data_IF_626381113517
#
_entry.id   IF_626381113517
#
_cell.length_a   1.000
_cell.length_b   1.000
_cell.length_c   1.000
_cell.angle_alpha   90.00
_cell.angle_beta   90.00
_cell.angle_gamma   90.00
#
_symmetry.space_group_name_H-M   'P 1'
#
loop_
_entity.id
_entity.type
_entity.pdbx_description
1 polymer ?
#
# COMPACT_ATOMS: atom_id res chain seq x y z
N UNK A 1 -77.11 -5.32 0.53
CA UNK A 1 -77.32 -6.15 -0.15
C UNK A 1 -76.47 -6.23 -1.66
N UNK A 2 -75.45 -6.20 -1.64
CA UNK A 2 -75.24 -7.75 -2.39
C UNK A 2 -75.42 -7.52 -4.13
N UNK A 3 -74.34 -7.42 -4.53
CA UNK A 3 -73.63 -8.77 -5.16
C UNK A 3 -72.14 -8.63 -5.93
N UNK A 4 -71.16 -9.10 -4.75
CA UNK A 4 -70.68 -10.16 -5.06
C UNK A 4 -69.78 -10.44 -6.62
N UNK A 5 -68.45 -10.47 -6.84
CA UNK A 5 -67.42 -11.04 -7.68
C UNK A 5 -66.14 -11.08 -7.09
N UNK A 6 -65.43 -12.63 -6.35
CA UNK A 6 -64.22 -12.87 -5.87
C UNK A 6 -63.77 -13.08 -7.40
N UNK A 7 -62.80 -12.90 -7.04
CA UNK A 7 -61.72 -13.43 -8.11
C UNK A 7 -60.72 -14.48 -7.30
N UNK A 8 -61.02 -15.55 -8.06
CA UNK A 8 -60.33 -16.74 -7.83
C UNK A 8 -58.47 -17.00 -7.90
N UNK A 9 -58.19 -17.42 -6.54
CA UNK A 9 -56.58 -18.26 -6.60
C UNK A 9 -55.63 -18.33 -7.57
N UNK A 10 -55.19 -17.48 -8.40
CA UNK A 10 -53.67 -17.89 -9.08
C UNK A 10 -52.64 -18.27 -8.14
N UNK A 11 -52.59 -19.54 -8.41
CA UNK A 11 -51.00 -19.77 -7.96
C UNK A 11 -49.77 -18.99 -7.96
N UNK A 12 -49.44 -18.72 -7.39
CA UNK A 12 -47.88 -18.07 -7.75
C UNK A 12 -47.31 -19.63 -8.22
N UNK A 13 -47.65 -19.83 -8.67
CA UNK A 13 -46.02 -21.20 -9.27
C UNK A 13 -44.62 -19.98 -9.32
N UNK A 14 -44.07 -19.86 -8.26
CA UNK A 14 -42.77 -19.78 -8.50
C UNK A 14 -42.20 -20.68 -9.10
N UNK A 15 -41.24 -20.71 -10.38
CA UNK A 15 -40.52 -20.97 -11.54
C UNK A 15 -39.23 -21.56 -10.58
N UNK A 16 -39.28 -22.25 -9.85
CA UNK A 16 -37.60 -23.06 -9.09
C UNK A 16 -37.70 -23.33 -10.78
N UNK A 17 -36.50 -22.64 -10.99
CA UNK A 17 -35.06 -23.46 -11.94
C UNK A 17 -35.06 -24.57 -11.76
N UNK A 18 -34.84 -25.42 -12.16
CA UNK A 18 -33.97 -26.60 -11.74
C UNK A 18 -32.75 -26.56 -11.28
N UNK A 19 -31.80 -26.88 -10.81
CA UNK A 19 -30.31 -26.96 -10.33
C UNK A 19 -29.59 -27.41 -11.89
N UNK A 20 -29.17 -26.22 -11.88
CA UNK A 20 -28.22 -26.37 -13.44
C UNK A 20 -27.83 -27.37 -13.74
N UNK A 21 -28.07 -27.83 -15.04
CA UNK A 21 -27.32 -28.57 -15.73
C UNK A 21 -25.47 -28.40 -16.46
N UNK A 22 -25.16 -27.47 -15.96
CA UNK A 22 -23.63 -26.78 -16.44
C UNK A 22 -22.79 -27.12 -15.22
N UNK A 23 -23.01 -27.34 -14.10
CA UNK A 23 -21.98 -27.96 -12.92
C UNK A 23 -21.36 -26.54 -11.91
N UNK A 24 -20.04 -26.54 -12.23
CA UNK A 24 -19.31 -25.63 -12.16
C UNK A 24 -19.54 -24.20 -12.59
N UNK A 25 -19.99 -23.87 -14.08
CA UNK A 25 -20.47 -23.18 -14.64
C UNK A 25 -21.36 -22.29 -14.37
N UNK A 26 -22.23 -22.89 -13.33
CA UNK A 26 -23.59 -21.88 -12.36
C UNK A 26 -22.52 -21.35 -11.39
N UNK A 27 -21.01 -21.11 -11.01
CA UNK A 27 -20.66 -20.36 -10.41
C UNK A 27 -20.05 -19.34 -10.94
N UNK A 28 -20.17 -19.02 -12.09
CA UNK A 28 -19.60 -18.18 -12.57
C UNK A 28 -20.70 -16.48 -12.12
N UNK A 29 -20.25 -15.19 -12.73
CA UNK A 29 -20.77 -14.59 -12.40
C UNK A 29 -21.32 -14.17 -14.30
N UNK A 30 -22.45 -14.23 -14.09
CA UNK A 30 -23.49 -14.00 -15.12
C UNK A 30 -22.79 -13.40 -16.17
N UNK A 31 -22.62 -12.32 -16.53
CA UNK A 31 -21.52 -11.07 -17.12
C UNK A 31 -20.66 -12.01 -18.26
N UNK A 32 -20.03 -12.83 -17.10
CA UNK A 32 -18.95 -13.92 -17.92
C UNK A 32 -19.35 -14.88 -18.89
N UNK A 33 -20.40 -15.10 -18.10
CA UNK A 33 -21.10 -16.50 -18.40
C UNK A 33 -21.83 -16.14 -20.25
N UNK A 34 -22.35 -14.80 -20.06
CA UNK A 34 -23.03 -14.32 -21.00
C UNK A 34 -21.70 -13.76 -22.13
N UNK A 35 -20.36 -13.17 -21.67
CA UNK A 35 -19.26 -13.24 -22.91
C UNK A 35 -18.82 -14.41 -23.18
N UNK A 36 -18.43 -15.37 -22.22
CA UNK A 36 -18.22 -16.71 -23.16
C UNK A 36 -19.35 -17.08 -23.92
N UNK A 37 -20.51 -17.24 -23.54
CA UNK A 37 -21.58 -17.53 -24.58
C UNK A 37 -21.86 -16.76 -25.82
N UNK A 38 -21.04 -15.33 -25.79
CA UNK A 38 -20.64 -14.29 -26.89
C UNK A 38 -19.69 -15.16 -27.85
N UNK A 39 -19.19 -15.23 -27.33
CA UNK A 39 -17.65 -15.97 -27.92
C UNK A 39 -18.20 -17.70 -28.81
N UNK A 40 -18.96 -18.13 -28.35
CA UNK A 40 -19.31 -19.57 -29.36
C UNK A 40 -20.19 -19.00 -29.82
N UNK A 41 -20.51 -18.98 -30.78
CA UNK A 41 -22.14 -18.47 -32.49
C UNK A 41 -22.79 -18.77 -31.47
N UNK A 42 -24.12 -18.70 -31.49
CA UNK A 42 -25.49 -19.17 -32.01
C UNK A 42 -25.55 -20.30 -31.66
N UNK A 43 -24.85 -21.21 -32.88
CA UNK A 43 -24.72 -22.86 -32.89
C UNK A 43 -24.31 -23.61 -32.26
N UNK A 44 -23.30 -22.88 -31.37
CA UNK A 44 -22.32 -23.71 -30.62
C UNK A 44 -23.01 -23.75 -29.44
N UNK A 45 -23.88 -22.42 -28.74
CA UNK A 45 -24.21 -22.63 -27.71
C UNK A 45 -25.80 -23.56 -27.67
N UNK A 46 -26.47 -23.65 -28.74
CA UNK A 46 -27.55 -25.01 -28.98
C UNK A 46 -26.57 -26.12 -28.72
N UNK A 47 -25.30 -26.69 -28.75
CA UNK A 47 -24.53 -27.92 -28.67
C UNK A 47 -24.13 -28.15 -26.86
N UNK A 48 -24.26 -26.97 -26.51
CA UNK A 48 -24.16 -26.96 -24.58
C UNK A 48 -24.29 -27.80 -23.90
N UNK A 49 -24.99 -28.80 -24.23
CA UNK A 49 -25.81 -30.11 -23.27
C UNK A 49 -23.96 -31.01 -23.40
N UNK A 50 -23.72 -31.24 -24.91
CA UNK A 50 -22.36 -32.38 -24.62
C UNK A 50 -20.96 -31.65 -24.46
N UNK A 51 -20.96 -30.14 -24.53
CA UNK A 51 -19.53 -29.82 -24.56
C UNK A 51 -19.03 -29.10 -23.22
N UNK A 52 -19.42 -30.30 -22.25
CA UNK A 52 -19.28 -29.68 -20.25
C UNK A 52 -17.44 -30.00 -20.13
N UNK A 53 -16.65 -31.13 -21.30
CA UNK A 53 -15.53 -31.59 -20.95
C UNK A 53 -14.31 -30.38 -21.59
N UNK A 54 -14.69 -30.05 -22.89
CA UNK A 54 -13.86 -29.04 -23.61
C UNK A 54 -14.07 -27.30 -22.57
N UNK A 55 -15.52 -27.11 -22.37
CA UNK A 55 -15.32 -25.99 -21.41
C UNK A 55 -15.18 -26.13 -19.94
N UNK A 56 -15.30 -27.18 -19.32
CA UNK A 56 -14.45 -28.10 -18.01
C UNK A 56 -12.62 -27.25 -18.09
N UNK A 57 -12.31 -27.54 -19.51
CA UNK A 57 -10.63 -27.68 -19.58
C UNK A 57 -10.46 -26.11 -19.83
N UNK A 58 -11.21 -25.53 -20.95
CA UNK A 58 -11.56 -23.68 -20.98
C UNK A 58 -11.20 -23.29 -19.77
N UNK A 59 -12.49 -23.53 -18.85
CA UNK A 59 -12.57 -22.92 -17.47
C UNK A 59 -11.79 -23.09 -16.05
N UNK A 60 -10.78 -24.21 -16.34
CA UNK A 60 -9.46 -24.78 -15.42
C UNK A 60 -8.31 -24.33 -15.92
N UNK A 61 -8.16 -23.94 -17.61
CA UNK A 61 -6.79 -23.61 -18.19
C UNK A 61 -6.49 -21.75 -17.58
N UNK A 62 -5.71 -22.23 -16.49
CA UNK A 62 -5.18 -20.29 -16.05
C UNK A 62 -4.38 -19.44 -17.02
N UNK A 63 -3.86 -20.08 -17.87
CA UNK A 63 -3.03 -18.86 -19.58
C UNK A 63 -4.28 -18.75 -19.84
N UNK A 64 -5.54 -19.69 -20.14
CA UNK A 64 -6.49 -18.88 -20.82
C UNK A 64 -7.09 -17.58 -20.58
N UNK A 65 -7.36 -17.81 -19.12
CA UNK A 65 -7.81 -17.15 -18.05
C UNK A 65 -7.26 -15.62 -18.04
N UNK A 66 -6.08 -16.10 -17.69
CA UNK A 66 -4.55 -14.82 -17.89
C UNK A 66 -5.01 -13.65 -19.48
N UNK A 67 -5.19 -14.72 -20.18
CA UNK A 67 -5.22 -14.14 -21.62
C UNK A 67 -6.78 -13.32 -21.85
N UNK A 68 -7.99 -13.88 -21.82
CA UNK A 68 -9.18 -13.26 -21.57
C UNK A 68 -8.94 -12.12 -20.59
N UNK A 69 -8.96 -12.15 -19.37
CA UNK A 69 -8.70 -10.77 -18.66
C UNK A 69 -7.94 -9.79 -18.64
N UNK A 70 -6.44 -10.05 -19.53
CA UNK A 70 -6.02 -9.10 -19.93
C UNK A 70 -6.37 -8.66 -20.97
N UNK A 71 -7.54 -9.19 -21.52
CA UNK A 71 -7.62 -8.29 -22.91
C UNK A 71 -9.12 -7.75 -22.96
N UNK A 72 -10.01 -8.38 -21.73
CA UNK A 72 -11.56 -7.91 -22.10
C UNK A 72 -11.90 -7.04 -20.58
N UNK A 73 -10.98 -7.23 -19.43
CA UNK A 73 -11.22 -6.41 -17.91
C UNK A 73 -10.14 -5.37 -18.62
N UNK A 74 -10.69 -3.60 -18.57
CA UNK A 74 -9.63 -2.48 -18.05
C UNK A 74 -9.05 -2.86 -16.76
N UNK A 75 -9.00 -3.44 -15.95
CA UNK A 75 -8.08 -3.40 -14.90
C UNK A 75 -6.65 -4.00 -15.13
N UNK A 76 -5.49 -2.93 -14.81
CA UNK A 76 -4.33 -3.42 -15.53
C UNK A 76 -3.68 -4.19 -14.65
N UNK A 77 -4.42 -4.94 -13.67
CA UNK A 77 -3.38 -5.13 -12.25
C UNK A 77 -3.53 -6.80 -12.40
N UNK A 78 -3.92 -7.59 -13.30
CA UNK A 78 -3.96 -8.89 -13.06
C UNK A 78 -2.50 -9.72 -12.58
N UNK A 79 -1.40 -8.91 -12.92
CA UNK A 79 0.17 -9.19 -12.15
C UNK A 79 -0.33 -8.99 -10.84
N UNK A 80 -0.40 -8.19 -10.28
CA UNK A 80 -0.81 -7.77 -8.59
C UNK A 80 -2.21 -8.67 -8.20
N UNK A 81 -2.92 -9.16 -8.59
CA UNK A 81 -3.74 -10.23 -8.20
C UNK A 81 -3.12 -11.26 -7.98
N UNK A 82 -2.50 -11.71 -9.07
CA UNK A 82 -1.91 -13.13 -9.26
C UNK A 82 -0.68 -13.28 -7.91
N UNK A 83 0.43 -11.73 -8.43
CA UNK A 83 1.44 -11.98 -6.88
C UNK A 83 0.37 -12.22 -5.47
N UNK A 84 -0.34 -11.17 -5.55
CA UNK A 84 -1.39 -11.21 -4.06
C UNK A 84 -1.75 -12.51 -3.52
N UNK A 85 -2.58 -13.32 -4.37
CA UNK A 85 -2.95 -14.25 -4.17
C UNK A 85 -2.13 -15.69 -3.96
N UNK A 86 -1.28 -15.64 -4.70
CA UNK A 86 0.08 -16.87 -4.55
C UNK A 86 1.16 -16.30 -3.46
N UNK A 87 1.47 -15.15 -3.46
CA UNK A 87 2.84 -14.72 -2.16
C UNK A 87 2.16 -14.54 -0.85
N UNK A 88 1.00 -13.50 -1.00
CA UNK A 88 0.20 -13.15 0.61
C UNK A 88 -0.18 -13.79 1.36
N UNK A 89 0.10 -14.19 2.38
CA UNK A 89 -0.50 -14.66 3.56
C UNK A 89 -0.18 -14.14 4.72
N UNK A 90 -1.67 -14.15 5.57
CA UNK A 90 -1.80 -13.77 6.78
C UNK A 90 -0.52 -14.98 8.16
N UNK A 91 0.23 -14.21 8.88
CA UNK A 91 0.92 -14.56 10.01
C UNK A 91 2.23 -14.66 9.78
N UNK A 92 2.76 -14.80 10.76
CA UNK A 92 4.31 -14.40 11.23
C UNK A 92 5.01 -15.75 11.49
N UNK A 93 6.04 -16.71 10.97
CA UNK A 93 6.86 -15.32 9.82
C UNK A 93 5.86 -16.38 8.57
N UNK A 94 6.45 -15.84 7.90
CA UNK A 94 5.52 -15.82 6.25
C UNK A 94 6.36 -17.13 5.85
N UNK A 95 5.99 -18.24 6.02
CA UNK A 95 6.22 -19.34 5.91
C UNK A 95 7.03 -19.47 4.28
N UNK A 96 8.49 -19.46 4.42
CA UNK A 96 9.52 -19.62 3.27
C UNK A 96 8.83 -21.39 2.58
N UNK A 97 7.69 -21.68 2.34
CA UNK A 97 7.18 -22.97 1.57
C UNK A 97 7.35 -22.55 0.28
N UNK A 98 8.44 -22.75 -0.49
CA UNK A 98 8.50 -23.12 -1.98
C UNK A 98 8.18 -24.44 -1.50
N UNK A 99 6.87 -24.60 -2.00
CA UNK A 99 6.55 -26.06 -2.39
C UNK A 99 4.88 -26.39 -1.63
N UNK A 100 4.29 -26.49 -2.46
CA UNK A 100 2.98 -27.41 -2.45
C UNK A 100 1.63 -26.12 -1.46
N UNK A 101 1.42 -25.11 -1.94
CA UNK A 101 0.10 -24.68 -1.99
C UNK A 101 -0.98 -25.35 -3.41
N UNK A 102 -2.17 -25.42 -2.96
CA UNK A 102 -2.90 -26.17 -4.52
C UNK A 102 -2.77 -24.81 -5.28
N UNK A 103 -2.48 -25.02 -6.58
CA UNK A 103 -2.58 -24.08 -7.54
C UNK A 103 -4.04 -24.12 -7.43
N UNK A 104 -4.96 -23.27 -6.82
CA UNK A 104 -6.43 -22.70 -7.02
C UNK A 104 -6.18 -22.29 -8.31
N UNK A 105 -7.33 -22.87 -9.50
CA UNK A 105 -7.17 -22.04 -10.55
C UNK A 105 -7.88 -20.55 -10.70
N UNK A 106 -7.51 -19.93 -11.54
CA UNK A 106 -7.84 -18.27 -11.52
C UNK A 106 -9.10 -18.22 -11.51
N UNK A 107 -9.84 -19.46 -11.83
CA UNK A 107 -11.69 -19.03 -11.91
C UNK A 107 -11.81 -19.01 -10.45
N UNK A 108 -11.78 -20.00 -9.54
CA UNK A 108 -12.10 -19.97 -8.06
C UNK A 108 -11.59 -18.94 -7.34
N UNK A 109 -10.10 -18.29 -7.27
CA UNK A 109 -9.60 -17.03 -7.03
C UNK A 109 -10.44 -16.00 -7.40
N UNK A 110 -10.83 -15.81 -8.52
CA UNK A 110 -11.76 -14.91 -9.30
C UNK A 110 -12.98 -14.72 -8.59
N UNK A 111 -13.46 -15.86 -8.67
CA UNK A 111 -15.17 -16.14 -7.98
C UNK A 111 -15.25 -15.90 -6.72
N UNK A 112 -14.03 -16.45 -5.70
CA UNK A 112 -13.87 -15.98 -4.25
C UNK A 112 -13.60 -14.54 -3.82
N UNK A 113 -12.56 -13.58 -4.93
CA UNK A 113 -12.24 -12.25 -4.50
C UNK A 113 -13.66 -11.47 -4.97
N UNK A 114 -14.55 -11.90 -6.28
CA UNK A 114 -15.88 -11.44 -6.37
C UNK A 114 -16.69 -11.01 -4.93
N UNK A 115 -16.71 -12.08 -3.92
CA UNK A 115 -17.62 -11.91 -2.96
C UNK A 115 -16.64 -11.45 -1.57
N UNK A 116 -15.85 -11.20 -1.97
CA UNK A 116 -14.86 -10.34 -0.65
C UNK A 116 -15.70 -8.86 -0.61
N UNK A 117 -16.00 -8.74 0.49
CA UNK A 117 -16.62 -7.33 1.16
C UNK A 117 -15.71 -6.34 1.21
N UNK A 118 -15.65 -5.05 0.09
CA UNK A 118 -14.72 -4.09 0.13
C UNK A 118 -14.20 -3.62 1.19
N UNK A 119 -12.94 -3.51 1.54
CA UNK A 119 -12.71 -2.90 3.04
C UNK A 119 -12.66 -1.25 2.97
N UNK A 120 -12.55 -0.73 4.30
CA UNK A 120 -11.82 0.86 4.29
C UNK A 120 -10.72 0.45 4.53
N UNK A 121 -9.78 1.48 3.83
CA UNK A 121 -8.38 1.65 3.80
C UNK A 121 -8.17 2.83 4.41
N UNK A 122 -7.13 3.48 5.42
CA UNK A 122 -6.93 4.15 5.99
C UNK A 122 -5.41 4.12 6.12
N UNK A 123 -4.48 4.90 5.40
CA UNK A 123 -2.98 5.15 5.13
C UNK A 123 -2.62 6.30 5.93
N UNK A 124 -2.62 6.12 7.12
CA UNK A 124 -1.65 6.77 7.98
C UNK A 124 -0.24 7.52 8.10
N UNK A 125 0.28 8.16 6.61
CA UNK A 125 1.37 8.91 6.01
C UNK A 125 1.49 10.08 7.01
N UNK A 126 2.74 9.77 7.32
CA UNK A 126 2.90 11.80 7.94
C UNK A 126 2.89 13.40 7.52
N UNK A 127 2.68 13.50 6.23
CA UNK A 127 2.41 13.95 5.53
C UNK A 127 0.54 14.22 5.23
N UNK A 128 0.03 13.26 4.90
CA UNK A 128 -1.42 13.19 4.63
C UNK A 128 -2.04 11.80 5.11
N UNK A 129 -3.05 11.61 5.85
CA UNK A 129 -3.90 9.98 6.00
C UNK A 129 -4.56 10.08 4.29
N UNK A 130 -4.38 9.10 3.78
CA UNK A 130 -5.30 8.68 2.63
C UNK A 130 -6.19 7.65 2.82
N UNK A 131 -7.49 7.90 2.63
CA UNK A 131 -8.43 7.04 3.27
C UNK A 131 -9.37 6.46 1.87
N UNK A 132 -10.01 5.82 1.76
CA UNK A 132 -10.86 5.32 0.71
C UNK A 132 -11.01 3.86 0.73
N UNK A 133 -11.87 3.10 -0.66
CA UNK A 133 -12.42 1.89 -0.41
C UNK A 133 -11.08 0.83 -1.21
N UNK A 134 -11.22 -0.08 -0.75
CA UNK A 134 -10.09 -1.28 -1.72
C UNK A 134 -10.85 -1.52 -3.05
N UNK A 135 -11.67 -1.73 -2.89
CA UNK A 135 -12.60 -1.68 -4.57
C UNK A 135 -11.87 -0.82 -5.36
N UNK A 136 -12.30 0.70 -4.75
CA UNK A 136 -11.43 2.14 -5.77
C UNK A 136 -10.08 1.90 -6.24
N UNK A 137 -10.31 2.06 -7.26
CA UNK A 137 -9.03 2.40 -8.38
C UNK A 137 -7.86 3.84 -7.21
N UNK A 138 -8.25 4.49 -7.22
CA UNK A 138 -7.32 5.25 -6.10
C UNK A 138 -8.22 5.70 -4.82
N UNK A 139 -7.03 6.36 -3.86
CA UNK A 139 -8.00 6.64 -2.75
C UNK A 139 -8.82 8.05 -2.61
N UNK A 140 -9.86 7.25 -1.94
CA UNK A 140 -11.51 8.62 -1.84
C UNK A 140 -10.98 9.89 -1.72
N UNK A 141 -10.14 10.41 -0.93
CA UNK A 141 -9.81 11.30 -0.42
C UNK A 141 -8.55 11.38 0.39
N UNK A 142 -8.02 12.34 0.69
CA UNK A 142 -7.11 12.76 2.14
C UNK A 142 -7.05 14.14 2.63
N UNK A 143 -6.79 13.36 4.17
CA UNK A 143 -6.71 14.23 5.52
C UNK A 143 -5.14 14.93 6.07
N UNK A 144 -5.34 15.88 7.21
CA UNK A 144 -4.24 15.47 7.80
C UNK A 144 -3.99 14.62 8.51
N UNK A 145 -2.46 13.75 8.47
CA UNK A 145 -2.28 12.75 9.80
C UNK A 145 -2.96 12.60 11.07
N UNK A 146 -3.04 11.35 11.72
CA UNK A 146 -3.53 11.18 12.86
C UNK A 146 -2.33 11.68 13.48
N UNK A 147 -0.87 11.81 13.25
CA UNK A 147 0.16 11.86 13.86
C UNK A 147 -0.01 13.60 14.14
N UNK A 148 -0.17 14.30 13.35
CA UNK A 148 -0.85 15.75 13.52
C UNK A 148 -2.08 16.21 13.97
N UNK A 149 -2.81 15.25 14.30
CA UNK A 149 -4.17 15.54 14.32
C UNK A 149 -4.93 15.57 15.95
N UNK A 150 -5.24 17.04 15.98
CA UNK A 150 -5.39 17.24 17.78
C UNK A 150 -4.52 18.05 18.56
N UNK A 151 -4.72 18.51 19.50
CA UNK A 151 -3.50 18.47 20.42
C UNK A 151 -3.25 17.32 21.02
N UNK A 152 -1.71 17.69 20.86
CA UNK A 152 -0.92 16.53 21.59
C UNK A 152 -1.04 16.04 22.78
N UNK A 153 -1.04 17.01 23.88
CA UNK A 153 -1.47 16.70 25.21
C UNK A 153 -2.77 15.88 25.43
N UNK A 154 -3.51 15.90 24.26
CA UNK A 154 -4.59 15.29 24.06
C UNK A 154 -4.44 13.32 24.39
N UNK A 155 -5.14 12.22 25.48
CA UNK A 155 -4.74 11.23 25.00
C UNK A 155 -4.67 10.69 23.96
N UNK A 156 -4.08 9.54 23.41
CA UNK A 156 -3.57 9.18 22.37
C UNK A 156 -4.76 8.16 21.85
N UNK A 157 -5.80 7.73 23.07
CA UNK A 157 -7.19 7.21 22.21
C UNK A 157 -7.69 8.01 21.84
N UNK A 158 -8.10 9.36 22.73
CA UNK A 158 -9.49 10.59 22.32
C UNK A 158 -8.75 10.96 20.75
N UNK A 159 -7.84 10.91 20.76
CA UNK A 159 -7.19 11.78 19.47
C UNK A 159 -7.88 10.64 18.35
N UNK A 160 -7.19 9.36 18.55
CA UNK A 160 -7.39 8.24 17.65
C UNK A 160 -9.22 8.40 17.17
N UNK A 161 -9.47 7.80 17.92
CA UNK A 161 -10.84 8.30 18.55
C UNK A 161 -11.98 8.94 16.84
N UNK A 162 -11.44 10.31 17.78
CA UNK A 162 -11.68 11.20 16.68
C UNK A 162 -11.40 11.35 15.49
N UNK A 163 -10.12 11.16 15.35
CA UNK A 163 -9.83 11.19 13.72
C UNK A 163 -10.49 10.40 13.10
N UNK A 164 -10.41 8.80 13.63
CA UNK A 164 -11.14 7.90 12.44
C UNK A 164 -12.57 8.01 12.55
N UNK A 165 -13.38 8.75 13.51
CA UNK A 165 -14.52 9.04 13.59
C UNK A 165 -14.86 10.45 12.12
N UNK A 166 -13.81 11.05 12.44
CA UNK A 166 -13.93 12.19 11.02
C UNK A 166 -13.80 11.68 10.05
N UNK A 167 -12.89 10.36 9.62
CA UNK A 167 -12.76 10.01 8.62
C UNK A 167 -13.86 8.79 8.19
N UNK A 168 -14.19 8.65 8.53
CA UNK A 168 -15.94 7.68 8.47
C UNK A 168 -16.52 8.63 7.96
N UNK A 169 -17.27 9.82 8.75
CA UNK A 169 -18.09 10.27 8.47
C UNK A 169 -17.85 11.51 7.08
N UNK A 170 -16.33 11.80 6.67
CA UNK A 170 -15.54 12.16 5.10
C UNK A 170 -16.61 11.07 4.47
N UNK A 171 -16.35 10.12 4.66
CA UNK A 171 -16.27 8.72 3.58
C UNK A 171 -18.05 8.38 3.72
N UNK A 172 -18.63 9.00 4.38
CA UNK A 172 -20.22 9.20 4.77
C UNK A 172 -20.61 7.06 4.50
N UNK A 173 -19.64 6.59 5.36
CA UNK A 173 -20.24 5.39 5.80
C UNK A 173 -19.95 5.18 7.33
N UNK A 174 -21.26 4.18 7.70
CA UNK A 174 -21.03 4.15 9.03
C UNK A 174 -20.35 2.53 8.95
N UNK A 175 -19.36 2.70 10.35
CA UNK A 175 -18.16 2.07 10.75
C UNK A 175 -18.58 0.45 10.98
N UNK A 176 -19.55 0.61 11.11
CA UNK A 176 -20.09 -1.25 11.45
C UNK A 176 -20.45 -2.09 10.46
N UNK A 177 -19.81 -1.45 9.17
CA UNK A 177 -20.51 -2.23 7.84
C UNK A 177 -19.39 -2.90 7.16
N UNK A 178 -18.12 -2.92 7.58
CA UNK A 178 -17.19 -2.89 6.25
C UNK A 178 -15.59 -3.08 7.58
N UNK A 179 -14.97 -4.31 7.49
CA UNK A 179 -13.43 -4.02 7.74
C UNK A 179 -12.95 -2.80 7.37
N UNK A 180 -11.74 -2.48 8.30
CA UNK A 180 -10.56 -1.38 7.88
C UNK A 180 -9.52 -2.10 8.28
N UNK A 181 -8.66 -1.69 6.69
CA UNK A 181 -7.26 -1.58 7.02
C UNK A 181 -6.50 -0.46 7.23
N UNK A 182 -5.67 -0.19 8.22
CA UNK A 182 -5.02 0.31 8.46
C UNK A 182 -3.36 0.64 8.68
N UNK A 183 -2.62 1.69 7.63
CA UNK A 183 -1.15 1.36 8.12
C UNK A 183 -0.97 1.70 8.79
N UNK A 184 0.46 0.89 9.67
CA UNK A 184 0.17 1.65 10.81
C UNK A 184 2.00 2.10 10.73
N UNK A 185 2.39 3.56 11.28
CA UNK A 185 3.72 4.47 11.05
C UNK A 185 4.78 3.54 11.71
N UNK A 186 6.03 3.48 11.03
CA UNK A 186 7.25 2.47 11.69
C UNK A 186 7.77 3.44 12.62
N UNK A 187 7.17 4.00 13.68
CA UNK A 187 7.92 4.41 15.23
C UNK A 187 8.19 3.79 16.50
N UNK A 188 9.34 4.00 16.97
CA UNK A 188 9.64 3.38 18.29
C UNK A 188 10.44 1.90 17.86
N UNK A 189 11.61 1.87 16.96
CA UNK A 189 11.80 1.37 16.00
C UNK A 189 13.35 0.54 17.26
N UNK A 190 13.92 0.83 18.14
CA UNK A 190 14.34 -0.01 18.62
C UNK A 190 14.12 -1.18 19.07
N UNK A 191 15.18 -2.18 19.76
CA UNK A 191 14.46 -3.32 20.29
C UNK A 191 14.97 -3.34 21.80
N UNK A 192 14.63 -2.27 21.86
CA UNK A 192 14.18 -2.08 23.51
C UNK A 192 12.99 -2.23 23.74
N UNK A 193 12.63 -3.06 25.06
CA UNK A 193 11.79 -3.57 25.59
C UNK A 193 10.26 -2.19 25.82
N UNK A 194 11.35 -1.03 25.89
CA UNK A 194 9.87 0.35 26.06
C UNK A 194 9.61 0.20 24.69
N UNK A 195 10.58 0.44 23.29
CA UNK A 195 10.03 0.70 21.91
C UNK A 195 9.01 -0.63 21.73
N UNK A 196 9.14 -1.81 22.08
CA UNK A 196 8.46 -2.86 21.70
C UNK A 196 6.79 -2.67 22.73
N UNK A 197 7.02 -1.75 23.76
CA UNK A 197 5.51 -1.61 24.60
C UNK A 197 4.75 -0.54 24.08
N UNK A 198 5.68 0.55 23.60
CA UNK A 198 4.83 1.76 22.72
C UNK A 198 4.41 1.76 21.74
N UNK A 199 5.06 0.46 20.49
CA UNK A 199 4.32 -0.31 19.33
C UNK A 199 3.23 -1.08 19.99
N UNK A 200 3.46 -1.93 20.89
CA UNK A 200 1.93 -2.21 21.39
C UNK A 200 0.69 -1.53 21.39
N UNK A 201 0.84 -0.54 22.20
CA UNK A 201 0.54 0.57 22.92
C UNK A 201 -0.56 1.47 21.68
N UNK A 202 0.87 1.78 20.66
CA UNK A 202 -0.12 2.25 20.25
C UNK A 202 -1.34 1.02 18.70
N UNK A 203 -0.32 0.10 18.78
CA UNK A 203 -1.25 -0.97 18.22
C UNK A 203 -2.92 -1.18 18.81
N UNK A 204 -2.90 -1.65 19.92
CA UNK A 204 -3.91 -1.33 20.82
C UNK A 204 -4.42 -0.49 21.11
N UNK A 205 -4.78 0.82 20.95
CA UNK A 205 -5.45 1.89 21.08
C UNK A 205 -6.10 2.29 19.97
N UNK A 206 -5.16 1.83 18.36
CA UNK A 206 -5.92 1.86 17.49
C UNK A 206 -7.06 1.18 16.97
N UNK A 207 -6.74 -0.15 17.16
CA UNK A 207 -8.04 -1.14 17.80
C UNK A 207 -9.00 -0.90 18.46
N UNK A 208 -8.45 -0.34 19.80
CA UNK A 208 -9.60 -0.35 20.56
C UNK A 208 -10.23 0.76 19.92
N UNK A 209 -9.99 1.93 19.65
CA UNK A 209 -10.85 3.53 18.87
C UNK A 209 -11.60 3.12 17.97
N UNK A 210 -10.72 1.80 17.08
CA UNK A 210 -11.73 1.41 15.76
C UNK A 210 -12.88 0.38 16.58
N UNK A 211 -12.85 0.01 17.50
CA UNK A 211 -13.45 -1.14 18.34
C UNK A 211 -15.29 -0.61 19.14
N UNK A 212 -14.24 0.69 19.58
CA UNK A 212 -15.72 1.46 19.91
C UNK A 212 -16.21 2.95 19.30
N UNK A 213 -16.03 2.44 17.72
CA UNK A 213 -16.87 2.69 16.44
C UNK A 213 -17.40 1.87 16.39
N UNK A 214 -17.34 0.58 16.69
CA UNK A 214 -18.42 -0.48 16.02
C UNK A 214 -17.56 -1.11 14.88
N UNK A 215 -16.54 -0.83 14.55
CA UNK A 215 -15.76 -1.40 13.12
C UNK A 215 -15.81 -3.06 13.68
N UNK A 216 -16.18 -3.95 12.71
CA UNK A 216 -16.33 -5.59 12.54
C UNK A 216 -14.88 -5.91 12.94
N UNK A 217 -13.80 -5.72 12.33
CA UNK A 217 -12.78 -6.65 12.25
C UNK A 217 -11.49 -5.45 11.71
N UNK A 218 -10.47 -5.26 12.52
CA UNK A 218 -9.20 -4.38 12.07
C UNK A 218 -8.17 -5.29 11.41
N UNK A 219 -7.85 -4.61 10.44
CA UNK A 219 -6.59 -5.32 9.46
C UNK A 219 -5.44 -4.57 9.75
N UNK A 220 -4.15 -4.05 10.77
CA UNK A 220 -3.36 -3.30 11.05
C UNK A 220 -2.07 -3.67 10.78
N UNK A 221 -1.43 -3.28 9.86
CA UNK A 221 -0.46 -3.47 8.67
C UNK A 221 0.76 -2.83 8.93
N UNK A 222 2.02 -2.77 8.58
CA UNK A 222 3.55 -1.22 8.70
C UNK A 222 3.32 -1.39 7.27
N UNK A 223 3.57 -0.12 7.22
CA UNK A 223 3.83 0.56 6.39
C UNK A 223 4.24 0.84 5.11
N UNK A 224 5.86 -0.24 6.09
CA UNK A 224 6.77 -0.46 4.56
C UNK A 224 6.44 -2.11 4.19
N UNK A 225 5.99 -2.73 5.05
CA UNK A 225 5.12 -4.45 4.40
C UNK A 225 4.37 -4.07 3.59
N UNK A 226 2.98 -2.68 3.60
CA UNK A 226 2.59 -2.45 2.54
C UNK A 226 3.32 -1.65 1.33
N UNK A 227 4.50 -1.17 1.07
CA UNK A 227 5.13 -0.60 0.36
C UNK A 227 5.91 -2.00 -0.46
N UNK A 228 6.70 -3.15 0.09
CA UNK A 228 7.00 -4.20 -0.98
C UNK A 228 6.05 -5.21 -0.96
N UNK A 229 4.90 -5.25 -0.65
CA UNK A 229 3.53 -5.63 -1.34
C UNK A 229 3.27 -5.02 -2.68
N UNK A 230 3.06 -3.40 -2.36
CA UNK A 230 2.79 -2.92 -4.07
C UNK A 230 4.02 -2.80 -4.98
N UNK A 231 5.30 -3.28 -4.29
CA UNK A 231 6.17 -3.26 -5.73
C UNK A 231 6.31 -5.06 -6.01
N UNK A 232 5.19 -5.60 -5.79
CA UNK A 232 4.88 -7.50 -5.57
C UNK A 232 6.40 -7.89 -5.33
N UNK A 233 6.63 -7.78 -4.04
CA UNK A 233 7.63 -8.18 -3.19
C UNK A 233 7.29 -8.93 -2.19
N UNK A 234 7.92 -9.72 -1.59
CA UNK A 234 7.73 -10.20 -0.24
C UNK A 234 8.99 -10.19 1.03
N UNK A 235 10.09 -9.81 0.22
CA UNK A 235 11.37 -9.67 0.59
C UNK A 235 12.05 -8.23 -0.24
N UNK A 236 13.29 -7.97 0.91
CA UNK A 236 13.89 -7.12 0.41
C UNK A 236 13.75 -5.53 1.71
N UNK A 237 14.67 -4.99 1.14
CA UNK A 237 14.86 -3.51 1.83
C UNK A 237 14.07 -2.29 1.55
N UNK A 238 12.80 -1.94 2.83
CA UNK A 238 11.86 -0.68 2.50
C UNK A 238 12.26 0.03 3.12
N UNK A 239 12.36 1.11 2.35
CA UNK A 239 12.56 2.83 2.56
C UNK A 239 11.79 3.69 3.04
N UNK A 240 11.26 4.00 3.74
CA UNK A 240 10.39 5.20 3.91
C UNK A 240 10.53 6.22 4.47
N UNK A 241 10.53 7.40 3.40
CA UNK A 241 11.32 8.62 3.11
C UNK A 241 9.71 9.98 3.53
N UNK A 242 9.43 9.95 4.86
CA UNK A 242 8.39 11.05 5.06
C UNK A 242 8.21 11.33 6.61
N UNK A 243 8.71 10.92 7.71
CA UNK A 243 9.21 11.95 8.55
C UNK A 243 10.41 11.25 9.47
N UNK A 244 11.42 10.61 9.52
CA UNK A 244 12.26 10.11 9.35
C UNK A 244 12.75 8.85 8.89
N UNK A 245 14.17 8.90 7.36
CA UNK A 245 14.59 8.19 6.78
C UNK A 245 14.08 6.73 7.24
N UNK A 246 13.77 5.59 6.97
CA UNK A 246 13.73 4.19 8.04
C UNK A 246 13.76 3.07 7.24
N UNK A 247 14.59 2.13 6.83
CA UNK A 247 15.20 0.93 6.13
C UNK A 247 14.11 -0.27 7.56
N UNK A 248 13.62 -1.11 6.87
CA UNK A 248 13.07 -2.13 7.52
C UNK A 248 13.53 -3.45 7.33
N UNK A 249 13.89 -4.54 7.83
CA UNK A 249 14.23 -5.69 7.57
C UNK A 249 13.60 -6.84 8.54
N UNK A 250 13.81 -7.91 8.39
CA UNK A 250 14.04 -9.10 9.52
C UNK A 250 15.21 -9.19 10.35
N UNK A 251 15.65 -8.54 10.74
CA UNK A 251 16.84 -8.88 11.69
C UNK A 251 17.34 -7.11 12.63
N UNK A 252 16.46 -6.36 12.07
CA UNK A 252 15.91 -4.37 12.71
C UNK A 252 16.05 -3.48 11.77
N UNK A 253 15.45 -2.17 12.48
CA UNK A 253 15.74 -1.14 11.31
C UNK A 253 16.58 -0.13 11.72
N UNK A 254 16.99 0.56 10.38
CA UNK A 254 17.86 1.26 10.85
C UNK A 254 17.11 2.98 10.44
N UNK A 255 17.70 3.88 11.10
CA UNK A 255 16.93 5.05 10.90
C UNK A 255 17.92 6.35 11.01
N UNK A 256 17.56 6.81 9.30
CA UNK A 256 18.36 8.00 9.30
C UNK A 256 17.00 9.33 10.07
N UNK A 257 18.19 10.55 10.89
CA UNK A 257 17.24 11.70 11.34
C UNK A 257 16.47 12.42 10.07
N UNK A 258 16.49 12.12 9.22
CA UNK A 258 16.04 13.10 8.09
C UNK A 258 14.55 12.61 7.39
N UNK A 259 13.70 13.46 7.79
CA UNK A 259 12.66 13.08 6.67
C UNK A 259 11.71 14.26 6.16
N UNK A 260 10.59 14.09 5.37
CA UNK A 260 10.20 15.22 4.34
C UNK A 260 9.95 16.49 5.26
N UNK A 261 9.83 16.86 6.68
CA UNK A 261 9.59 17.84 6.82
C UNK A 261 11.17 18.69 7.08
N UNK A 262 11.96 17.86 7.11
CA UNK A 262 13.42 18.61 7.15
C UNK A 262 13.71 19.05 5.79
N UNK A 263 13.32 18.11 4.75
CA UNK A 263 13.89 18.39 3.41
C UNK A 263 13.19 19.40 2.92
N UNK A 264 11.95 19.45 3.20
CA UNK A 264 10.87 21.01 3.51
C UNK A 264 11.22 22.45 3.75
N UNK A 265 11.82 21.78 5.24
CA UNK A 265 12.45 23.03 5.94
C UNK A 265 13.49 23.78 5.18
N UNK A 266 14.37 22.99 4.73
CA UNK A 266 15.62 23.27 4.37
C UNK A 266 15.15 24.20 2.80
N UNK A 267 14.29 23.57 1.88
CA UNK A 267 13.74 24.32 0.55
C UNK A 267 13.29 25.90 1.41
N UNK A 268 12.57 25.75 2.58
CA UNK A 268 12.05 26.98 3.07
C UNK A 268 13.28 27.57 3.50
N UNK A 269 14.52 27.66 3.55
CA UNK A 269 15.43 28.21 3.66
C UNK A 269 16.22 28.91 2.66
N UNK A 270 16.39 28.09 1.18
CA UNK A 270 16.89 28.25 0.28
C UNK A 270 16.05 29.56 -0.17
N UNK A 271 14.57 29.27 0.06
CA UNK A 271 13.83 30.18 -0.48
C UNK A 271 14.15 31.51 -0.16
N UNK A 272 13.84 31.69 1.50
CA UNK A 272 14.08 32.77 2.24
C UNK A 272 15.58 33.39 2.03
N UNK A 273 16.54 32.83 2.10
CA UNK A 273 17.75 33.09 1.04
C UNK A 273 18.00 34.26 0.44
N UNK A 274 16.94 33.77 -0.59
CA UNK A 274 16.60 34.04 -2.02
C UNK A 274 15.42 35.42 -2.36
N UNK A 275 14.72 35.78 -1.19
CA UNK A 275 13.97 36.79 -1.29
C UNK A 275 12.66 36.51 -1.28
N UNK A 276 11.91 35.04 -1.99
CA UNK A 276 10.88 34.43 -1.67
C UNK A 276 9.94 34.69 -0.77
N UNK A 277 8.88 35.06 -0.87
CA UNK A 277 7.97 35.11 -0.04
C UNK A 277 6.99 34.56 -0.14
N UNK A 278 6.17 33.85 1.07
CA UNK A 278 5.17 32.83 0.38
C UNK A 278 4.54 32.89 2.03
N UNK A 279 3.49 32.08 1.89
CA UNK A 279 2.06 32.44 3.47
C UNK A 279 2.11 31.14 3.74
N UNK A 280 2.58 29.99 3.51
CA UNK A 280 2.36 29.07 3.96
C UNK A 280 3.28 27.99 3.69
N UNK A 281 3.31 27.01 4.41
CA UNK A 281 4.42 26.01 4.57
C UNK A 281 3.75 24.85 3.39
N UNK A 282 2.05 24.58 3.11
CA UNK A 282 2.20 23.80 2.17
C UNK A 282 1.91 24.81 0.56
N UNK A 283 2.78 25.95 0.36
CA UNK A 283 3.35 26.06 -0.84
C UNK A 283 4.36 25.77 -0.94
N UNK A 284 5.51 25.51 0.19
CA UNK A 284 6.64 24.92 -0.15
C UNK A 284 6.67 23.58 0.11
N UNK A 285 5.78 23.04 0.04
CA UNK A 285 5.39 21.36 0.06
C UNK A 285 4.69 21.22 -1.51
N UNK A 286 4.09 22.02 -1.91
CA UNK A 286 3.44 21.70 -3.80
C UNK A 286 4.72 22.00 -4.57
N UNK A 287 5.79 23.52 -3.68
CA UNK A 287 7.17 23.58 -5.22
C UNK A 287 7.74 22.85 -5.06
N UNK A 288 8.01 22.08 -3.54
CA UNK A 288 9.23 20.83 -3.61
C UNK A 288 8.53 19.19 -4.37
N UNK A 289 7.09 19.22 -4.41
CA UNK A 289 6.73 18.04 -5.25
C UNK A 289 6.81 18.27 -6.83
N UNK A 290 6.73 19.42 -7.00
CA UNK A 290 6.30 19.85 -8.60
C UNK A 290 7.43 20.24 -8.88
N UNK A 291 9.09 20.75 -8.27
CA UNK A 291 10.06 21.47 -9.16
C UNK A 291 11.19 20.65 -8.23
N UNK A 292 11.12 20.01 -7.08
CA UNK A 292 12.87 19.47 -6.70
C UNK A 292 12.93 18.21 -7.32
N UNK A 293 14.27 17.93 -7.34
CA UNK A 293 14.33 16.97 -8.14
C UNK A 293 16.17 16.49 -7.69
N UNK A 294 16.66 14.61 -7.57
CA UNK A 294 18.22 14.55 -7.44
C UNK A 294 18.70 14.73 -8.58
N UNK A 295 19.74 15.15 -8.46
CA UNK A 295 21.03 15.14 -9.46
C UNK A 295 21.64 14.12 -9.11
N UNK A 296 21.80 13.22 -10.57
CA UNK A 296 22.84 11.73 -10.65
C UNK A 296 24.17 12.56 -10.46
N UNK A 297 24.81 13.26 -10.45
CA UNK A 297 25.97 14.14 -10.33
C UNK A 297 25.72 15.43 -9.50
N UNK A 298 25.94 15.83 -8.15
CA UNK A 298 25.27 16.82 -7.76
C UNK A 298 26.66 18.17 -8.60
N UNK A 299 27.55 18.06 -8.24
CA UNK A 299 28.95 18.62 -8.65
C UNK A 299 28.86 19.37 -10.17
N UNK A 300 28.64 18.12 -11.20
CA UNK A 300 27.97 18.39 -12.28
C UNK A 300 26.58 19.27 -12.86
N UNK A 301 25.99 18.92 -12.03
CA UNK A 301 24.03 20.27 -11.86
C UNK A 301 24.78 21.37 -11.09
N UNK A 302 25.68 21.55 -10.24
CA UNK A 302 25.82 22.93 -10.36
C UNK A 302 26.62 24.15 -11.33
N UNK A 303 27.18 23.50 -11.99
CA UNK A 303 28.23 23.94 -13.04
C UNK A 303 26.96 24.40 -14.09
N UNK A 304 25.77 23.44 -14.23
CA UNK A 304 24.48 23.77 -15.50
C UNK A 304 24.05 25.57 -15.23
N UNK A 305 23.67 25.93 -16.36
CA UNK A 305 23.25 27.52 -16.00
C UNK A 305 21.76 27.44 -15.83
N UNK A 306 21.60 26.36 -16.66
CA UNK A 306 20.05 26.48 -16.94
C UNK A 306 18.66 25.64 -16.13
N UNK A 307 18.49 25.72 -14.97
CA UNK A 307 18.08 25.09 -14.19
C UNK A 307 16.47 25.65 -13.42
N UNK A 308 16.38 26.45 -14.23
CA UNK A 308 15.48 26.96 -13.66
C UNK A 308 14.18 26.75 -14.22
N UNK A 309 12.89 26.57 -13.30
CA UNK A 309 11.52 26.37 -13.39
C UNK A 309 10.22 26.82 -12.85
N UNK A 310 9.49 26.86 -13.16
CA UNK A 310 8.27 28.09 -12.28
C UNK A 310 6.92 26.87 -12.05
N UNK A 311 6.89 27.31 -10.67
CA UNK A 311 5.33 26.29 -10.75
C UNK A 311 4.36 27.80 -9.71
N UNK A 312 3.45 27.51 -10.35
CA UNK A 312 1.92 28.37 -9.78
C UNK A 312 1.28 27.47 -8.85
N UNK A 313 1.50 28.34 -7.57
CA UNK A 313 1.01 27.59 -6.44
C UNK A 313 0.12 28.43 -5.97
N UNK A 314 -1.36 27.61 -6.18
CA UNK A 314 -2.69 27.98 -5.65
C UNK A 314 -2.75 29.15 -4.93
N UNK A 315 -2.32 29.28 -3.49
CA UNK A 315 -2.42 30.49 -3.15
C UNK A 315 -1.81 31.30 -3.13
N UNK A 316 -0.30 31.33 -3.44
CA UNK A 316 0.59 32.48 -3.34
C UNK A 316 0.95 32.60 -4.85
N UNK A 317 0.38 31.97 -6.26
CA UNK A 317 1.21 32.39 -7.05
C UNK A 317 2.17 31.94 -7.93
N UNK A 318 2.99 32.37 -8.66
CA UNK A 318 3.90 32.10 -9.53
C UNK A 318 5.35 31.97 -8.79
N UNK A 319 5.92 30.91 -8.78
CA UNK A 319 7.70 30.68 -8.30
C UNK A 319 8.32 30.38 -9.43
N UNK A 320 9.32 30.80 -9.32
CA UNK A 320 10.80 30.28 -9.47
C UNK A 320 11.52 30.09 -9.26
N UNK A 321 12.14 28.58 -9.14
CA UNK A 321 13.31 27.92 -8.70
C UNK A 321 14.28 27.66 -9.61
N UNK A 322 15.90 27.84 -9.25
CA UNK A 322 16.50 27.31 -9.94
C UNK A 322 17.53 26.56 -9.35
N UNK A 323 19.00 26.82 -9.00
CA UNK A 323 19.95 25.51 -8.09
C UNK A 323 19.06 24.90 -6.58
N UNK A 324 17.82 25.63 -5.84
CA UNK A 324 16.88 25.10 -4.88
C UNK A 324 16.94 24.16 -5.00
N UNK A 325 15.84 23.69 -6.73
CA UNK A 325 15.15 22.18 -7.01
C UNK A 325 16.07 21.38 -6.83
N UNK A 326 17.50 21.00 -7.22
CA UNK A 326 18.55 19.67 -6.62
C UNK A 326 19.00 19.93 -5.80
N UNK A 327 19.63 21.06 -4.89
CA UNK A 327 20.39 21.13 -3.89
C UNK A 327 19.20 20.62 -2.54
N UNK A 328 17.63 21.06 -2.29
CA UNK A 328 16.67 20.46 -1.79
C UNK A 328 16.99 18.91 -1.21
N UNK A 329 17.34 18.35 -2.95
CA UNK A 329 17.25 17.20 -2.25
C UNK A 329 18.72 16.39 -1.92
N UNK A 330 19.60 16.80 -1.98
CA UNK A 330 21.03 16.59 -1.95
C UNK A 330 21.24 16.50 -0.20
N UNK A 331 20.54 17.10 0.54
CA UNK A 331 20.46 16.86 1.68
C UNK A 331 19.99 15.48 1.88
N UNK A 332 19.63 14.48 1.07
CA UNK A 332 19.26 13.27 1.49
C UNK A 332 20.34 12.70 1.29
N UNK A 333 21.51 13.09 0.25
CA UNK A 333 22.63 11.98 0.52
C UNK A 333 23.78 13.00 1.37
N UNK A 334 23.46 14.42 1.59
CA UNK A 334 24.91 15.19 2.36
C UNK A 334 24.04 15.99 3.49
N UNK A 335 23.62 15.11 4.63
CA UNK A 335 22.35 15.96 5.65
C UNK A 335 23.51 17.59 5.92
N UNK A 336 25.06 17.06 6.09
CA UNK A 336 25.62 18.35 6.36
C UNK A 336 25.46 19.78 6.20
N UNK A 337 24.91 19.55 4.90
CA UNK A 337 24.37 20.76 3.92
C UNK A 337 23.26 21.29 4.78
N UNK A 338 22.36 20.76 5.01
CA UNK A 338 21.22 21.80 6.34
C UNK A 338 21.58 21.46 7.84
N UNK A 339 23.02 21.49 7.96
CA UNK A 339 23.39 21.54 9.58
C UNK A 339 23.08 20.23 10.15
N UNK A 340 22.66 18.98 9.70
CA UNK A 340 22.68 17.97 10.69
C UNK A 340 23.61 16.69 10.73
N UNK A 341 23.84 16.42 12.10
CA UNK A 341 24.96 15.48 11.72
C UNK A 341 24.42 14.14 11.74
N UNK A 342 23.84 13.45 10.82
CA UNK A 342 23.60 12.48 10.38
C UNK A 342 24.15 11.57 8.96
N UNK A 343 23.95 10.05 9.12
CA UNK A 343 24.43 9.50 8.07
C UNK A 343 23.47 10.02 7.08
N UNK A 344 24.06 9.99 5.40
CA UNK A 344 23.14 10.02 3.88
C UNK A 344 22.40 8.90 3.78
N UNK A 345 21.59 8.96 2.96
CA UNK A 345 20.34 7.67 2.70
C UNK A 345 20.97 6.93 2.05
N UNK A 346 22.17 7.04 1.22
CA UNK A 346 22.94 5.84 0.84
C UNK A 346 23.63 5.01 1.95
N UNK A 347 24.50 5.48 2.81
CA UNK A 347 25.11 5.08 4.04
C UNK A 347 24.41 4.40 4.84
N UNK A 348 23.09 5.20 4.82
CA UNK A 348 22.14 4.56 6.25
C UNK A 348 21.94 2.91 5.05
N UNK A 349 21.53 2.69 4.20
CA UNK A 349 21.13 1.75 3.27
C UNK A 349 22.24 0.87 2.88
N UNK A 350 23.37 1.19 2.77
CA UNK A 350 24.72 0.23 2.26
C UNK A 350 24.84 -0.47 4.01
N UNK A 351 24.92 0.20 4.90
CA UNK A 351 25.28 0.06 6.29
C UNK A 351 23.83 -1.27 6.75
N UNK A 352 22.91 -1.37 6.19
CA UNK A 352 21.53 -2.04 6.09
C UNK A 352 22.23 -3.47 5.50
N UNK A 353 22.42 -2.88 4.01
CA UNK A 353 22.90 -4.25 3.32
C UNK A 353 23.88 -5.34 4.13
N UNK A 354 24.89 -4.58 4.53
CA UNK A 354 26.07 -5.62 5.14
C UNK A 354 25.82 -5.67 6.42
N UNK A 355 24.24 -5.50 6.88
CA UNK A 355 24.13 -6.26 8.36
C UNK A 355 23.09 -7.50 8.34
N UNK A 356 22.40 -7.48 6.76
CA UNK A 356 21.99 -8.53 6.02
C UNK A 356 22.66 -9.36 5.48
N UNK A 357 23.41 -8.78 5.11
CA UNK A 357 24.71 -10.21 4.29
C UNK A 357 25.04 -11.09 5.47
N UNK A 358 25.36 -10.21 6.28
CA UNK A 358 26.26 -10.61 7.86
C UNK A 358 25.70 -11.85 8.95
N UNK A 359 23.81 -12.00 8.53
CA UNK A 359 22.72 -12.39 9.52
C UNK A 359 22.88 -13.63 9.00
N UNK A 360 23.76 -14.00 8.00
CA UNK A 360 23.74 -15.16 7.40
C UNK A 360 22.04 -16.02 7.56
N UNK A 361 21.33 -15.40 6.68
CA UNK A 361 19.76 -16.09 7.06
C UNK A 361 19.62 -17.95 5.87
N UNK A 362 19.30 -18.50 6.20
CA UNK A 362 18.60 -19.42 5.32
C UNK A 362 17.51 -19.10 4.15
N UNK A 363 18.38 -19.31 3.28
CA UNK A 363 17.40 -18.88 1.92
C UNK A 363 17.96 -18.09 0.56
N UNK A 364 17.48 -17.56 -0.13
CA UNK A 364 18.32 -16.80 -1.42
C UNK A 364 18.78 -15.52 -0.78
N UNK A 365 20.51 -15.84 -0.83
CA UNK A 365 21.77 -14.14 -0.22
C UNK A 365 21.35 -13.64 -1.12
N UNK A 366 20.59 -13.02 -1.39
CA UNK A 366 20.36 -11.95 -2.20
C UNK A 366 19.13 -10.88 -2.20
N UNK A 367 18.37 -11.70 -1.36
CA UNK A 367 16.76 -11.15 -0.81
C UNK A 367 17.29 -9.47 -0.43
N UNK A 368 18.05 -8.73 0.26
CA UNK A 368 18.57 -7.78 0.71
C UNK A 368 18.78 -6.44 -0.91
N UNK A 369 19.05 -7.01 -1.91
CA UNK A 369 19.72 -6.70 -3.24
C UNK A 369 19.11 -5.66 -3.47
N UNK A 370 17.50 -5.56 -3.29
CA UNK A 370 15.77 -5.34 -3.64
C UNK A 370 15.94 -4.13 -2.68
N UNK A 371 16.08 -2.37 -2.89
CA UNK A 371 15.70 -2.08 -2.26
C UNK A 371 13.97 -0.94 -2.96
N UNK A 372 13.31 -1.20 -1.50
CA UNK A 372 11.83 -0.34 -1.82
C UNK A 372 11.69 0.85 -1.37
N UNK A 373 11.58 2.01 -2.49
CA UNK A 373 11.37 2.96 -2.21
C UNK A 373 9.82 3.11 -1.89
N UNK A 374 9.35 4.15 -0.55
CA UNK A 374 8.22 4.71 -0.15
C UNK A 374 8.34 5.61 0.32
N UNK A 375 7.07 6.81 0.37
CA UNK A 375 6.63 7.83 1.13
C UNK A 375 6.85 9.02 -0.22
N UNK A 376 6.07 10.21 -0.23
CA UNK A 376 6.22 11.02 -0.58
C UNK A 376 7.47 11.98 -0.95
N UNK A 377 8.70 12.11 -0.51
CA UNK A 377 10.08 12.27 -0.74
C UNK A 377 10.80 11.66 -1.25
N UNK A 378 10.37 10.45 -1.23
CA UNK A 378 10.80 9.13 -2.39
C UNK A 378 10.55 9.69 -3.64
N UNK A 379 9.48 10.27 -3.99
CA UNK A 379 9.17 10.36 -5.52
C UNK A 379 9.55 11.21 -6.47
N UNK A 380 10.94 12.22 -5.44
CA UNK A 380 11.75 12.86 -6.16
C UNK A 380 12.31 12.14 -7.41
N UNK A 381 11.93 12.80 -8.08
CA UNK A 381 13.01 12.09 -9.92
C UNK A 381 14.46 12.43 -9.37
N UNK A 382 14.67 11.01 -10.40
CA UNK A 382 16.20 11.17 -10.03
C UNK A 382 16.45 10.47 -9.03
N UNK A 383 15.96 9.72 -8.15
CA UNK A 383 16.03 9.03 -6.61
C UNK A 383 16.55 7.96 -6.90
N UNK A 384 16.09 7.44 -7.37
CA UNK A 384 16.11 5.37 -7.76
C UNK A 384 17.20 5.36 -8.30
N UNK A 385 17.35 6.68 -9.30
CA UNK A 385 19.21 5.99 -10.09
C UNK A 385 19.89 6.92 -9.53
N UNK A 386 20.17 7.96 -8.64
CA UNK A 386 20.93 8.37 -7.77
C UNK A 386 21.50 7.46 -6.63
N UNK A 387 20.40 6.54 -6.07
CA UNK A 387 20.73 5.99 -5.00
C UNK A 387 21.47 4.72 -5.40
N UNK A 388 21.19 4.11 -6.28
CA UNK A 388 21.64 3.14 -7.11
C UNK A 388 22.94 2.94 -7.56
N UNK A 389 23.38 4.45 -8.19
CA UNK A 389 24.90 4.99 -8.21
C UNK A 389 25.52 4.68 -6.73
N UNK A 390 25.13 5.12 -5.88
CA UNK A 390 25.64 5.88 -5.02
C UNK A 390 26.08 4.06 -3.85
N UNK A 391 25.17 3.43 -4.40
CA UNK A 391 25.08 2.25 -3.58
C UNK A 391 26.37 0.93 -4.63
N UNK A 392 26.22 1.37 -5.23
CA UNK A 392 27.52 0.17 -6.20
C UNK A 392 28.53 1.26 -5.95
N UNK A 393 28.82 2.28 -5.77
CA UNK A 393 29.97 3.17 -5.54
C UNK A 393 30.56 2.70 -4.02
N UNK A 394 29.26 2.43 -3.36
CA UNK A 394 29.69 2.38 -1.58
C UNK A 394 30.24 1.08 -0.91
N UNK A 395 29.58 0.43 -1.78
CA UNK A 395 29.56 -0.89 -1.74
C UNK A 395 30.68 -1.95 -2.42
N UNK A 396 31.17 -3.16 -1.79
CA UNK A 396 31.85 -3.61 -2.36
C UNK A 396 31.13 -4.60 -3.86
N UNK A 397 31.89 -5.01 -4.54
CA UNK A 397 31.10 -5.84 -5.90
C UNK A 397 30.52 -7.09 -5.83
N UNK A 398 30.70 -7.73 -5.02
CA UNK A 398 30.03 -8.88 -4.37
C UNK A 398 28.52 -8.48 -3.92
N UNK A 399 28.45 -7.52 -3.20
CA UNK A 399 27.05 -7.13 -2.67
C UNK A 399 26.20 -5.99 -3.54
N UNK A 400 27.25 -5.20 -4.42
CA UNK A 400 26.45 -4.40 -5.31
C UNK A 400 25.97 -4.92 -6.23
N UNK A 401 27.04 -5.70 -6.62
CA UNK A 401 26.20 -6.43 -8.15
C UNK A 401 24.69 -6.90 -7.77
N UNK A 402 23.97 -6.18 -8.89
CA UNK A 402 22.63 -7.03 -9.00
C UNK A 402 21.57 -6.22 -8.03
N UNK A 403 22.24 -4.82 -7.09
CA UNK A 403 20.98 -4.25 -6.47
C UNK A 403 20.23 -3.37 -7.49
N UNK A 404 19.16 -3.23 -6.74
CA UNK A 404 18.17 -2.68 -7.84
C UNK A 404 17.29 -2.23 -7.17
N UNK A 405 16.72 -0.47 -7.00
CA UNK A 405 16.65 0.19 -6.40
C UNK A 405 14.88 0.56 -7.34
N UNK A 406 13.88 0.24 -6.32
CA UNK A 406 12.61 0.26 -7.18
C UNK A 406 11.90 1.56 -6.44
N UNK A 407 11.78 2.88 -7.29
CA UNK A 407 10.93 3.68 -7.17
C UNK A 407 9.40 3.64 -6.84
N UNK A 408 8.79 4.52 -5.94
CA UNK A 408 7.69 4.42 -5.03
C UNK A 408 6.29 3.44 -6.27
N UNK A 409 6.27 2.59 -6.31
CA UNK A 409 5.55 2.32 -7.76
C UNK A 409 3.61 3.24 -8.03
N UNK A 410 3.65 3.65 -6.81
CA UNK A 410 2.08 4.01 -7.47
C UNK A 410 2.47 5.49 -6.48
N UNK A 411 3.47 6.23 -6.26
CA UNK A 411 4.11 7.51 -5.97
C UNK A 411 3.76 7.18 -4.78
N UNK A 412 3.25 8.19 -4.20
CA UNK A 412 2.78 8.74 -2.69
C UNK A 412 1.33 7.75 -1.84
N UNK A 413 0.95 7.00 -2.98
CA UNK A 413 0.02 6.06 -2.30
C UNK A 413 0.32 4.60 -2.55
N UNK A 414 1.83 4.30 -2.46
CA UNK A 414 2.57 3.13 -2.61
C UNK A 414 1.60 2.42 -1.29
N UNK A 415 1.74 2.65 -0.30
CA UNK A 415 1.06 2.22 0.73
C UNK A 415 -0.25 2.01 0.95
N UNK A 416 -1.10 2.61 0.51
CA UNK A 416 -2.79 2.48 0.39
C UNK A 416 -3.32 1.25 -1.17
N UNK A 417 -2.12 1.14 -2.02
CA UNK A 417 -2.10 0.07 -2.92
C UNK A 417 -1.77 -0.93 -2.44
N UNK A 418 -0.52 -1.26 -1.41
CA UNK A 418 -0.27 -2.51 -0.92
C UNK A 418 -1.37 -2.41 0.37
N UNK A 419 -1.89 -1.85 0.69
CA UNK A 419 -3.16 -2.40 1.78
C UNK A 419 -4.77 -2.84 0.44
N UNK A 420 -4.72 -2.00 -0.58
CA UNK A 420 -5.78 -2.74 -1.43
C UNK A 420 -5.16 -3.69 -2.26
N UNK A 421 -4.06 -4.22 -1.89
CA UNK A 421 -3.79 -5.61 -2.03
C UNK A 421 -4.68 -6.20 -1.54
N UNK A 422 -4.11 -6.58 0.18
CA UNK A 422 -4.33 -7.46 0.93
C UNK A 422 -5.76 -7.19 1.33
N UNK A 423 -6.88 -6.28 0.95
CA UNK A 423 -8.70 -5.83 1.17
C UNK A 423 -8.98 -6.43 0.38
N UNK A 424 -8.72 -7.38 -0.70
CA UNK A 424 -9.18 -7.99 -1.94
C UNK A 424 -8.63 -9.26 -2.21
N UNK A 425 -7.69 -9.49 -1.27
CA UNK A 425 -7.26 -11.08 -1.25
C UNK A 425 -8.80 -12.11 -1.12
N UNK A 426 -8.60 -13.51 -1.53
CA UNK A 426 -10.11 -14.25 -1.43
C UNK A 426 -9.95 -14.18 -0.04
N UNK A 427 -8.98 -14.54 0.82
CA UNK A 427 -9.12 -15.15 1.72
C UNK A 427 -8.98 -13.65 3.40
N UNK A 428 -9.76 -12.66 2.46
CA UNK A 428 -9.84 -11.57 3.55
C UNK A 428 -11.13 -11.51 3.81
N UNK A 429 -11.65 -10.48 5.02
CA UNK A 429 -10.69 -10.35 5.99
C UNK A 429 -10.11 -11.84 7.25
N UNK A 430 -10.83 -12.33 7.08
CA UNK A 430 -10.18 -13.66 7.89
C UNK A 430 -9.12 -13.70 8.59
N UNK A 431 -8.04 -13.99 8.43
CA UNK A 431 -7.39 -13.84 9.45
C UNK A 431 -5.96 -12.86 9.07
N UNK A 432 -6.19 -12.09 8.31
CA UNK A 432 -5.50 -10.58 8.23
C UNK A 432 -6.16 -9.53 9.64
N UNK A 433 -7.15 -10.16 10.09
CA UNK A 433 -7.91 -9.06 11.03
C UNK A 433 -8.05 -9.44 12.41
N UNK A 434 -7.92 -8.46 13.26
CA UNK A 434 -8.38 -8.93 14.78
C UNK A 434 -9.84 -8.61 14.27
N UNK A 435 -10.75 -9.52 14.83
CA UNK A 435 -11.92 -9.17 15.47
C UNK A 435 -12.70 -8.90 16.94
N UNK A 436 -13.32 -7.76 16.77
CA UNK A 436 -13.58 -7.55 18.42
C UNK A 436 -13.82 -8.54 19.91
N UNK A 437 -14.61 -9.71 19.69
CA UNK A 437 -14.76 -10.21 20.09
C UNK A 437 -13.40 -11.00 20.82
N UNK A 438 -12.42 -11.66 20.18
CA UNK A 438 -11.07 -11.45 20.07
C UNK A 438 -9.86 -10.70 20.92
N UNK A 439 -10.33 -9.17 20.30
CA UNK A 439 -9.70 -8.31 21.32
C UNK A 439 -9.93 -8.14 22.45
N UNK A 440 -11.04 -8.26 23.10
CA UNK A 440 -11.61 -8.18 24.78
C UNK A 440 -11.35 -9.46 25.40
N UNK A 441 -11.06 -10.42 24.87
CA UNK A 441 -10.65 -12.07 25.26
C UNK A 441 -9.07 -12.24 25.90
N UNK A 442 -8.54 -10.95 26.10
CA UNK A 442 -7.14 -11.29 26.24
C UNK A 442 -7.36 -11.23 27.93
N UNK A 443 -6.94 -12.54 28.84
CA UNK A 443 -6.25 -12.57 30.16
C UNK A 443 -4.99 -13.07 29.40
N UNK A 444 -3.85 -12.60 29.35
CA UNK A 444 -2.50 -13.49 30.33
C UNK A 444 -1.83 -14.23 29.68
N UNK A 445 -1.99 -15.07 28.04
CA UNK A 445 -1.32 -16.08 27.48
C UNK A 445 -0.62 -14.83 26.26
N UNK A 446 0.27 -14.87 26.60
CA UNK A 446 1.91 -14.57 25.99
C UNK A 446 1.99 -15.34 24.28
N UNK A 447 1.17 -14.75 23.72
CA UNK A 447 1.40 -15.06 21.83
C UNK A 447 3.10 -13.97 21.59
N UNK A 448 3.89 -15.02 21.83
CA UNK A 448 5.20 -14.39 21.36
C UNK A 448 4.82 -13.64 19.55
N UNK A 449 4.69 -12.43 19.79
CA UNK A 449 4.88 -11.80 18.49
C UNK A 449 5.94 -10.15 18.79
#
# INVERSE_FOLDING_TARGET
MLLRRDPTTCSDQQVLFPRGDLGELDQLPTDILFQILRLLGPKEVAKLSVICKSLRFFVSDNRLWLHFLQTHQSDPSWDSVFFAETNLTSGYPLPSLVGQRPQLSFKHIYGERAQVPGAIIIDGGSGYCKFGWSKYACPSGRSATFLEFGNIESPMYTRLRHFFATIYNRMQVKPNKQPVIVSIPICHYEDTESARASRRQLKDAICASLFDLNVPAVCAVNQATLALYAAKRTSGIAVNIVFNGKVMRKIGVEVVGLGALKVTGFLKEKMQQNNLNFQSLYTVRALKENLCYVALDYEAELLKQNTQASFQAEVDGWFTLSKERFQTAEVLFKPHLAGMQAMGLHQAIALCMEHCHSAELPGDNDWYKTVVLSGGTACLPGLAERLEKELHALLPPYMSNGIRVMPPPYGADTQWFGAKMIGNLSTFPGPWCVEKKNFRQKPRLSLIW
#
